data_IF_844252320919
#
_entry.id   IF_844252320919
#
_cell.length_a   1.000
_cell.length_b   1.000
_cell.length_c   1.000
_cell.angle_alpha   90.00
_cell.angle_beta   90.00
_cell.angle_gamma   90.00
#
_symmetry.space_group_name_H-M   'P 1'
#
loop_
_entity.id
_entity.type
_entity.pdbx_description
1 polymer ?
#
# COMPACT_ATOMS: atom_id res chain seq x y z
N UNK A 1 -29.20 2.89 31.33
CA UNK A 1 -29.12 4.04 30.69
C UNK A 1 -27.76 4.59 31.85
N UNK A 2 -26.41 4.48 31.32
CA UNK A 2 -25.05 5.64 31.45
C UNK A 2 -24.52 5.84 30.70
N UNK A 3 -24.72 6.93 30.49
CA UNK A 3 -23.87 7.79 29.19
C UNK A 3 -22.75 8.80 30.38
N UNK A 4 -21.65 7.83 30.36
CA UNK A 4 -20.88 8.33 31.17
C UNK A 4 -19.39 8.48 30.70
N UNK A 5 -18.88 10.34 30.40
CA UNK A 5 -17.93 10.37 29.90
C UNK A 5 -16.84 10.37 29.08
N UNK A 6 -17.11 9.87 27.35
CA UNK A 6 -15.79 10.05 26.50
C UNK A 6 -15.65 11.60 26.02
N UNK A 7 -15.70 13.21 26.94
CA UNK A 7 -15.36 14.28 26.47
C UNK A 7 -14.25 14.81 27.08
N UNK A 8 -13.28 14.05 27.63
CA UNK A 8 -12.42 14.33 28.60
C UNK A 8 -11.39 14.55 28.02
N UNK A 9 -10.90 13.85 26.92
CA UNK A 9 -10.04 13.43 26.20
C UNK A 9 -9.84 14.41 24.91
N UNK A 10 -10.67 15.18 24.16
CA UNK A 10 -10.48 15.72 23.06
C UNK A 10 -10.66 17.37 23.52
N UNK A 11 -9.61 17.86 24.14
CA UNK A 11 -9.71 19.44 24.60
C UNK A 11 -8.45 19.65 24.02
N UNK A 12 -8.80 19.99 22.93
CA UNK A 12 -7.90 20.74 22.04
C UNK A 12 -7.79 20.45 20.10
N UNK A 13 -8.66 19.77 19.93
CA UNK A 13 -8.71 19.14 18.46
C UNK A 13 -8.89 20.85 17.70
N UNK A 14 -8.09 20.94 16.92
CA UNK A 14 -8.32 22.02 15.68
C UNK A 14 -8.80 21.25 14.73
N UNK A 15 -9.80 21.53 14.44
CA UNK A 15 -10.83 21.15 13.23
C UNK A 15 -9.94 21.10 12.05
N UNK A 16 -9.24 20.15 11.18
CA UNK A 16 -8.54 20.75 9.92
C UNK A 16 -9.84 21.36 9.10
N UNK A 17 -9.33 21.80 8.25
CA UNK A 17 -10.22 22.67 7.17
C UNK A 17 -10.24 21.54 5.89
N UNK A 18 -11.52 21.80 5.38
CA UNK A 18 -12.22 20.91 4.25
C UNK A 18 -10.64 21.07 2.86
N UNK A 19 -9.55 21.65 3.45
CA UNK A 19 -8.67 21.68 2.03
C UNK A 19 -8.08 19.91 2.30
N UNK A 20 -7.85 19.95 3.85
CA UNK A 20 -7.18 18.32 4.22
C UNK A 20 -8.36 17.30 3.81
N UNK A 21 -9.67 17.46 3.90
CA UNK A 21 -10.24 16.64 3.35
C UNK A 21 -10.24 16.46 1.69
N UNK A 22 -10.80 17.53 1.48
CA UNK A 22 -9.83 17.04 -0.17
C UNK A 22 -8.48 16.65 -0.23
N UNK A 23 -7.61 17.14 0.33
CA UNK A 23 -6.29 16.19 -0.44
C UNK A 23 -6.10 14.74 0.28
N UNK A 24 -6.53 14.63 1.26
CA UNK A 24 -6.57 12.87 1.96
C UNK A 24 -7.58 12.15 0.77
N UNK A 25 -8.68 12.83 0.51
CA UNK A 25 -9.71 11.96 -0.95
C UNK A 25 -8.78 11.72 -2.20
N UNK A 26 -8.40 12.95 -2.44
CA UNK A 26 -7.44 12.53 -3.90
C UNK A 26 -5.84 11.97 -3.41
N UNK A 27 -5.28 11.80 -2.68
CA UNK A 27 -4.79 10.45 -2.23
C UNK A 27 -5.40 9.37 -2.08
N UNK A 28 -6.24 9.18 -2.51
CA UNK A 28 -7.02 7.92 -2.74
C UNK A 28 -7.81 7.52 -1.23
N UNK A 29 -7.40 8.23 0.00
CA UNK A 29 -8.12 7.55 0.94
C UNK A 29 -9.53 6.93 1.15
N UNK A 30 -10.06 5.95 2.15
CA UNK A 30 -11.54 5.35 2.01
C UNK A 30 -12.11 6.71 3.10
N UNK A 31 -13.39 7.15 2.20
CA UNK A 31 -14.35 7.89 3.11
C UNK A 31 -14.53 8.00 4.69
N UNK A 32 -13.84 6.54 5.27
CA UNK A 32 -14.35 6.31 6.83
C UNK A 32 -13.11 6.56 7.23
N UNK A 33 -11.94 5.91 6.45
CA UNK A 33 -9.95 6.64 7.19
C UNK A 33 -10.70 8.04 6.82
N UNK A 34 -10.68 8.99 6.00
CA UNK A 34 -10.70 10.20 5.67
C UNK A 34 -11.52 10.91 6.98
N UNK A 35 -12.71 10.90 7.20
CA UNK A 35 -13.10 11.23 8.28
C UNK A 35 -12.42 11.00 9.98
N UNK A 36 -12.25 9.80 10.37
CA UNK A 36 -11.23 9.45 11.16
C UNK A 36 -10.30 10.46 11.24
N UNK A 37 -9.38 10.80 9.87
CA UNK A 37 -8.06 11.09 10.04
C UNK A 37 -8.17 12.95 10.53
N UNK A 38 -9.14 13.17 9.91
CA UNK A 38 -9.78 14.86 10.07
C UNK A 38 -10.66 14.73 11.78
N UNK A 39 -11.21 14.05 12.39
CA UNK A 39 -12.27 13.89 13.09
C UNK A 39 -10.17 13.40 14.85
N UNK A 40 -9.63 12.56 14.42
CA UNK A 40 -8.24 12.45 14.97
C UNK A 40 -7.25 13.58 15.73
N UNK A 41 -7.46 14.65 14.24
CA UNK A 41 -6.30 15.66 14.38
C UNK A 41 -5.19 15.38 14.36
N UNK A 42 -4.89 14.38 14.04
CA UNK A 42 -3.76 13.60 14.19
C UNK A 42 -2.68 13.39 12.87
N UNK A 43 -3.07 14.57 11.86
CA UNK A 43 -2.06 14.90 10.77
C UNK A 43 -1.36 15.80 11.28
N UNK A 44 -0.07 15.28 11.14
CA UNK A 44 1.31 15.82 11.41
C UNK A 44 2.02 16.19 9.99
N UNK A 45 2.72 17.25 9.61
CA UNK A 45 3.64 17.69 8.23
C UNK A 45 4.03 16.30 7.94
N UNK A 46 4.58 15.59 9.03
CA UNK A 46 5.10 14.39 8.60
C UNK A 46 4.07 13.22 8.04
N UNK A 47 3.42 12.98 9.00
CA UNK A 47 1.92 12.06 8.68
C UNK A 47 1.30 12.38 7.38
N UNK A 48 1.22 13.20 6.90
CA UNK A 48 1.00 14.30 5.24
C UNK A 48 2.12 13.81 4.39
N UNK A 49 3.11 13.81 4.79
CA UNK A 49 4.43 13.46 3.84
C UNK A 49 4.16 11.79 3.46
N UNK A 50 3.98 10.77 4.69
CA UNK A 50 3.90 10.06 4.23
C UNK A 50 2.86 9.22 3.24
N UNK A 51 1.49 9.98 3.90
CA UNK A 51 0.12 9.44 3.08
C UNK A 51 0.07 10.12 1.81
N UNK A 52 0.86 11.14 1.09
CA UNK A 52 1.23 11.35 -0.35
C UNK A 52 2.72 10.55 -0.63
N UNK A 53 3.67 10.28 -0.06
CA UNK A 53 4.70 9.30 -0.36
C UNK A 53 4.03 8.28 -1.16
N UNK A 54 3.18 7.39 0.05
CA UNK A 54 2.35 6.14 -0.68
C UNK A 54 1.28 6.30 -1.27
N UNK A 55 0.90 7.41 -1.99
CA UNK A 55 -0.40 7.58 -2.78
C UNK A 55 -0.50 6.56 -3.95
N UNK A 56 -1.77 5.78 -4.62
CA UNK A 56 -1.84 5.76 -6.16
C UNK A 56 -1.68 6.63 -6.66
N UNK A 57 -1.51 7.55 -6.60
CA UNK A 57 -1.84 9.40 -7.68
C UNK A 57 -0.50 9.24 -8.57
N UNK A 58 -0.36 10.00 -9.39
CA UNK A 58 0.55 10.62 -10.13
C UNK A 58 1.84 11.43 -9.46
N UNK A 59 2.98 11.23 -9.57
CA UNK A 59 4.42 12.09 -9.35
C UNK A 59 3.60 13.40 -9.30
N UNK A 60 3.22 14.31 -10.54
CA UNK A 60 2.43 15.41 -10.94
C UNK A 60 1.96 15.62 -9.80
N UNK A 61 0.75 15.04 -9.55
CA UNK A 61 -0.65 15.26 -8.58
C UNK A 61 0.30 15.24 -7.18
N UNK A 62 1.12 14.03 -6.76
CA UNK A 62 1.69 14.70 -5.05
C UNK A 62 2.23 15.92 -5.08
N UNK A 63 3.24 16.59 -6.51
CA UNK A 63 3.76 17.92 -6.27
C UNK A 63 2.57 19.13 -6.31
N UNK A 64 1.72 18.95 -6.95
CA UNK A 64 0.16 19.37 -6.94
C UNK A 64 0.16 19.57 -5.43
N UNK A 65 -0.75 18.53 -4.77
CA UNK A 65 -0.78 18.63 -3.18
C UNK A 65 0.23 18.96 -2.17
N UNK A 66 1.05 18.76 -2.89
CA UNK A 66 2.36 19.17 -1.33
C UNK A 66 2.54 20.97 -1.68
N UNK A 67 2.13 21.40 -2.96
CA UNK A 67 2.80 23.00 -3.18
C UNK A 67 1.33 23.37 -2.49
N UNK A 68 -0.05 22.78 -2.65
CA UNK A 68 -1.30 23.35 -1.81
C UNK A 68 -1.23 23.33 -0.60
N UNK A 69 -0.80 22.29 0.27
CA UNK A 69 -0.52 22.65 1.39
C UNK A 69 0.54 23.33 2.00
N UNK A 70 1.69 23.64 1.33
CA UNK A 70 2.41 24.41 1.65
C UNK A 70 2.26 25.90 1.44
N UNK A 71 1.33 26.19 0.70
CA UNK A 71 0.48 27.52 0.49
C UNK A 71 -0.13 27.84 1.78
N UNK A 72 -1.29 26.38 1.72
CA UNK A 72 -2.09 27.12 2.81
C UNK A 72 -1.27 26.97 4.70
N UNK A 73 -0.43 25.95 4.97
CA UNK A 73 -0.12 26.16 6.10
C UNK A 73 1.08 26.39 6.30
N UNK A 74 2.11 26.70 5.75
CA UNK A 74 3.05 27.28 5.57
C UNK A 74 4.16 26.69 6.79
N UNK A 75 4.31 25.45 6.72
CA UNK A 75 4.70 24.09 7.59
C UNK A 75 6.40 24.97 7.76
N UNK A 76 6.59 24.98 9.22
CA UNK A 76 7.81 25.44 9.77
C UNK A 76 8.97 24.28 9.29
N UNK A 77 8.47 22.95 8.69
CA UNK A 77 9.55 21.89 8.48
C UNK A 77 9.77 22.26 6.53
N UNK A 78 11.18 21.00 7.04
CA UNK A 78 11.55 21.13 5.39
C UNK A 78 11.08 19.50 4.62
N UNK A 79 10.54 19.11 5.31
CA UNK A 79 9.81 17.81 5.47
C UNK A 79 9.17 17.72 3.76
N UNK A 80 7.67 18.27 3.66
CA UNK A 80 7.18 18.09 2.31
C UNK A 80 7.79 18.97 0.96
N UNK A 81 8.69 20.24 1.48
CA UNK A 81 9.75 20.86 0.55
C UNK A 81 10.65 20.39 0.16
N UNK A 82 11.33 19.07 1.16
CA UNK A 82 12.29 17.98 0.17
C UNK A 82 11.92 16.89 -0.27
N UNK A 83 10.52 16.36 -0.32
CA UNK A 83 10.01 15.74 -1.01
C UNK A 83 9.45 15.90 -2.44
N UNK A 84 9.18 17.62 -2.37
CA UNK A 84 8.66 18.34 -3.57
C UNK A 84 9.43 17.88 -4.49
N UNK A 85 10.66 18.07 -4.39
CA UNK A 85 12.20 18.74 -4.71
C UNK A 85 12.58 17.34 -5.48
N UNK A 86 12.61 16.44 -4.37
CA UNK A 86 13.09 15.00 -4.64
C UNK A 86 12.69 14.50 -5.92
N UNK A 87 10.58 14.35 -5.94
CA UNK A 87 9.56 14.54 -6.86
C UNK A 87 9.99 14.77 -8.20
N UNK A 88 10.48 16.29 -8.00
CA UNK A 88 10.70 17.15 -9.17
C UNK A 88 11.99 16.75 -10.06
N UNK A 89 12.87 16.42 -8.95
CA UNK A 89 14.10 15.59 -10.17
C UNK A 89 14.27 14.65 -10.69
N UNK A 90 13.07 13.74 -9.95
CA UNK A 90 13.28 12.27 -10.43
C UNK A 90 12.26 12.51 -12.04
N UNK A 91 11.26 13.59 -11.76
CA UNK A 91 10.64 13.82 -12.75
C UNK A 91 11.19 14.95 -14.03
N UNK A 92 11.69 15.62 -13.81
CA UNK A 92 13.14 16.26 -14.68
C UNK A 92 13.88 15.46 -15.12
N UNK A 93 14.30 14.12 -15.18
CA UNK A 93 15.47 13.68 -15.12
C UNK A 93 14.98 12.86 -16.32
N UNK A 94 13.30 12.64 -16.35
CA UNK A 94 12.59 11.62 -17.38
C UNK A 94 12.55 12.99 -18.96
N UNK A 95 11.98 13.97 -18.35
CA UNK A 95 11.59 14.82 -19.59
C UNK A 95 12.58 15.02 -20.24
N UNK A 96 13.89 15.21 -19.43
CA UNK A 96 15.51 15.43 -20.31
C UNK A 96 16.14 14.37 -20.99
N UNK A 97 15.55 12.99 -21.53
CA UNK A 97 15.57 12.21 -21.91
C UNK A 97 15.64 12.47 -23.57
N UNK A 98 14.66 12.87 -24.42
CA UNK A 98 14.57 13.48 -25.57
C UNK A 98 15.71 14.51 -25.74
N UNK A 99 15.57 15.55 -25.09
CA UNK A 99 16.16 16.69 -25.74
C UNK A 99 18.05 16.59 -25.57
N UNK A 100 18.40 15.89 -24.46
CA UNK A 100 20.24 15.98 -24.78
C UNK A 100 20.55 14.44 -25.33
N UNK A 101 21.34 14.79 -26.20
CA UNK A 101 22.14 13.29 -26.74
C UNK A 101 22.24 12.42 -25.77
N UNK A 102 20.91 12.14 -25.49
CA UNK A 102 21.12 11.56 -23.94
C UNK A 102 21.60 9.93 -24.25
N UNK A 103 22.42 9.31 -23.77
CA UNK A 103 22.83 8.43 -23.57
C UNK A 103 22.30 7.07 -22.62
N UNK A 104 20.67 7.96 -22.54
CA UNK A 104 19.85 7.26 -21.49
C UNK A 104 19.02 6.12 -22.06
N UNK A 105 18.20 5.21 -21.19
CA UNK A 105 17.54 4.13 -22.08
C UNK A 105 16.50 3.58 -20.66
N UNK A 106 15.74 4.04 -21.39
CA UNK A 106 14.60 3.20 -20.37
C UNK A 106 13.87 1.51 -20.48
N UNK A 107 14.07 0.75 -19.94
CA UNK A 107 13.85 -0.62 -19.74
C UNK A 107 11.98 -0.57 -19.38
N UNK A 108 11.37 -0.95 -19.54
CA UNK A 108 9.85 -1.92 -19.44
C UNK A 108 9.72 -3.00 -18.99
N UNK A 109 9.07 -3.50 -17.76
CA UNK A 109 8.46 -4.34 -17.32
C UNK A 109 6.97 -4.84 -17.06
N UNK A 110 6.60 -5.46 -17.76
CA UNK A 110 5.29 -5.82 -17.03
C UNK A 110 5.18 -6.49 -15.76
N UNK A 111 4.87 -6.26 -14.59
CA UNK A 111 4.51 -6.75 -13.62
C UNK A 111 3.19 -7.41 -12.55
N UNK A 112 3.45 -8.76 -12.27
CA UNK A 112 1.74 -8.62 -11.43
C UNK A 112 2.19 -10.41 -10.60
N UNK A 113 1.47 -9.97 -9.34
CA UNK A 113 1.48 -10.96 -8.44
C UNK A 113 0.25 -12.22 -8.96
N UNK A 114 1.36 -13.37 -9.37
CA UNK A 114 0.92 -14.54 -9.68
C UNK A 114 0.03 -15.63 -8.46
N UNK A 115 -1.30 -15.78 -9.12
CA UNK A 115 -1.81 -16.05 -7.50
C UNK A 115 -1.70 -17.92 -7.85
N UNK A 116 -1.38 -18.88 -8.79
CA UNK A 116 -1.40 -20.09 -8.69
C UNK A 116 0.52 -20.55 -8.15
N UNK A 117 1.21 -19.79 -8.15
CA UNK A 117 2.30 -20.04 -7.51
C UNK A 117 2.95 -19.07 -6.71
N UNK A 118 2.26 -18.02 -6.42
CA UNK A 118 1.94 -17.12 -5.07
C UNK A 118 3.47 -16.38 -5.60
N UNK A 119 3.88 -15.61 -6.15
CA UNK A 119 4.90 -14.77 -6.51
C UNK A 119 4.63 -13.24 -7.57
N UNK A 120 5.56 -12.56 -7.17
CA UNK A 120 5.59 -11.44 -8.37
C UNK A 120 6.21 -11.91 -9.41
N UNK A 121 5.82 -11.79 -10.71
CA UNK A 121 5.99 -12.27 -11.52
C UNK A 121 6.76 -11.06 -12.78
N UNK A 122 7.84 -10.92 -13.36
CA UNK A 122 8.06 -9.55 -14.25
C UNK A 122 8.53 -10.79 -15.51
N UNK A 123 8.18 -9.63 -16.68
CA UNK A 123 8.70 -9.83 -18.04
C UNK A 123 8.75 -8.48 -18.60
N UNK A 124 9.99 -8.80 -19.34
CA UNK A 124 10.37 -7.23 -20.07
C UNK A 124 9.48 -7.59 -21.44
N UNK A 125 9.15 -5.60 -21.34
CA UNK A 125 8.17 -5.39 -22.57
C UNK A 125 9.27 -5.22 -23.57
N UNK A 126 10.14 -4.07 -22.88
CA UNK A 126 11.17 -3.52 -24.38
C UNK A 126 11.98 -2.25 -23.53
N UNK A 127 12.92 -1.73 -24.41
CA UNK A 127 13.42 -0.51 -24.34
C UNK A 127 12.72 0.20 -24.83
N UNK A 128 12.99 1.42 -24.40
CA UNK A 128 11.95 3.09 -24.69
C UNK A 128 13.26 4.22 -25.07
N UNK A 129 13.26 5.18 -25.90
CA UNK A 129 13.77 6.33 -25.72
C UNK A 129 12.82 7.28 -25.28
N UNK A 130 11.92 7.49 -25.18
CA UNK A 130 11.01 8.30 -24.10
C UNK A 130 9.56 8.00 -23.17
N UNK A 131 9.60 8.32 -21.97
CA UNK A 131 8.66 8.11 -21.49
C UNK A 131 7.05 7.94 -22.05
N UNK A 132 7.22 8.54 -22.92
CA UNK A 132 6.00 9.31 -23.61
C UNK A 132 5.53 7.52 -24.83
N UNK A 133 6.69 7.50 -25.09
CA UNK A 133 6.26 5.96 -25.92
C UNK A 133 6.20 4.50 -25.09
N UNK A 134 7.17 4.55 -23.49
CA UNK A 134 6.67 3.66 -23.27
C UNK A 134 5.50 3.65 -22.63
N UNK A 135 4.34 4.39 -21.75
CA UNK A 135 3.04 5.30 -21.78
C UNK A 135 2.25 4.96 -22.92
N UNK A 136 2.41 4.92 -24.09
CA UNK A 136 1.79 4.40 -25.21
C UNK A 136 2.05 3.06 -25.33
N UNK A 137 2.98 2.05 -25.38
CA UNK A 137 3.18 0.64 -24.99
C UNK A 137 1.94 0.55 -24.36
N UNK A 138 1.63 0.74 -22.97
CA UNK A 138 0.94 0.06 -21.70
C UNK A 138 -0.55 0.31 -21.79
N UNK A 139 -0.80 1.26 -22.79
CA UNK A 139 -2.33 2.11 -23.16
C UNK A 139 -2.76 1.17 -24.16
N UNK A 140 -1.60 0.24 -25.00
CA UNK A 140 -2.22 -0.67 -25.84
C UNK A 140 -2.18 -1.57 -25.32
N UNK A 141 -1.58 -2.34 -24.97
CA UNK A 141 -1.22 -3.56 -23.49
C UNK A 141 -2.79 -3.65 -22.74
N UNK A 142 -2.80 -2.59 -21.86
CA UNK A 142 -4.20 -2.34 -21.38
C UNK A 142 -5.48 -2.04 -22.26
N UNK A 143 -5.26 -1.88 -23.54
CA UNK A 143 -7.27 -2.17 -23.96
C UNK A 143 -7.01 -3.27 -24.61
N UNK A 144 -6.03 -4.15 -25.57
CA UNK A 144 -6.45 -4.96 -25.41
C UNK A 144 -6.33 -6.28 -24.17
N UNK A 145 -6.18 -6.32 -23.06
CA UNK A 145 -6.55 -7.09 -21.91
C UNK A 145 -8.15 -6.62 -21.76
N UNK A 146 -8.30 -5.01 -21.91
CA UNK A 146 -9.80 -4.73 -21.37
C UNK A 146 -11.05 -5.66 -22.81
N UNK A 147 -10.44 -5.67 -23.71
CA UNK A 147 -11.19 -6.13 -24.56
C UNK A 147 -11.50 -7.82 -24.31
N UNK A 148 -10.26 -8.34 -24.28
CA UNK A 148 -10.33 -9.85 -24.06
C UNK A 148 -11.07 -9.82 -22.58
N UNK A 149 -10.70 -9.13 -21.57
CA UNK A 149 -11.46 -9.63 -19.77
C UNK A 149 -12.99 -9.22 -19.37
N UNK A 150 -13.65 -9.18 -21.19
CA UNK A 150 -15.12 -8.36 -21.26
C UNK A 150 -16.33 -9.30 -20.37
N UNK A 151 -15.91 -10.20 -19.85
CA UNK A 151 -16.85 -11.48 -18.69
C UNK A 151 -16.36 -11.41 -17.63
N UNK A 152 -15.17 -11.06 -16.71
CA UNK A 152 -15.22 -11.20 -14.99
C UNK A 152 -14.45 -10.21 -14.41
N UNK A 153 -15.39 -9.00 -13.89
CA UNK A 153 -15.02 -7.87 -13.37
C UNK A 153 -13.66 -7.54 -12.21
N UNK A 154 -14.59 -9.23 -11.06
CA UNK A 154 -13.74 -9.12 -9.61
C UNK A 154 -12.70 -9.85 -9.88
N UNK A 155 -12.08 -10.71 -10.86
CA UNK A 155 -11.16 -11.23 -10.72
C UNK A 155 -9.56 -10.51 -11.66
N UNK A 156 -9.66 -9.26 -11.40
CA UNK A 156 -8.21 -8.89 -12.09
C UNK A 156 -7.59 -8.11 -10.76
N UNK A 157 -6.81 -9.19 -10.58
CA UNK A 157 -5.12 -9.22 -9.99
C UNK A 157 -4.80 -7.86 -11.57
N UNK A 158 -4.53 -6.81 -11.02
CA UNK A 158 -4.32 -5.31 -11.74
C UNK A 158 -2.92 -5.89 -12.28
N UNK A 159 -2.66 -5.61 -13.78
CA UNK A 159 -1.14 -5.47 -14.03
C UNK A 159 -0.22 -4.23 -13.33
N UNK A 160 0.60 -3.80 -12.84
CA UNK A 160 1.70 -2.97 -13.12
C UNK A 160 2.67 -2.83 -14.00
N UNK A 161 3.30 -1.85 -14.15
CA UNK A 161 4.49 -1.38 -14.90
C UNK A 161 6.09 -0.55 -14.10
N UNK A 162 6.84 -1.95 -14.16
CA UNK A 162 8.57 -1.33 -13.58
C UNK A 162 9.15 -0.58 -14.35
N UNK A 163 9.67 0.71 -14.65
CA UNK A 163 10.20 1.55 -15.74
C UNK A 163 11.39 1.88 -15.20
N UNK A 164 12.86 1.57 -15.77
CA UNK A 164 13.73 1.22 -14.94
C UNK A 164 14.67 2.54 -16.03
N UNK A 165 15.04 3.37 -15.61
CA UNK A 165 15.91 4.11 -16.37
C UNK A 165 17.69 4.09 -16.42
N UNK A 166 18.32 3.65 -16.91
CA UNK A 166 19.58 3.44 -17.33
C UNK A 166 20.61 4.61 -18.13
N UNK A 167 21.55 5.20 -17.34
CA UNK A 167 22.17 6.18 -17.85
C UNK A 167 23.55 6.05 -17.89
N UNK A 168 23.86 6.26 -19.54
CA UNK A 168 25.93 5.56 -19.65
C UNK A 168 26.43 6.91 -19.08
N UNK A 169 27.49 6.34 -18.02
CA UNK A 169 28.94 6.50 -17.42
C UNK A 169 29.53 6.50 -18.70
N UNK A 170 30.61 7.60 -17.79
CA UNK A 170 32.11 8.24 -18.40
C UNK A 170 32.70 7.11 -19.27
N UNK A 171 32.78 5.91 -18.97
CA UNK A 171 33.23 4.87 -19.48
C UNK A 171 32.51 4.03 -20.15
N UNK A 172 31.55 4.66 -20.56
CA UNK A 172 30.78 3.68 -21.38
C UNK A 172 29.47 2.71 -21.04
N UNK A 173 29.34 2.44 -19.75
CA UNK A 173 28.73 1.52 -19.30
C UNK A 173 27.82 2.00 -18.84
N UNK A 174 26.02 1.34 -18.80
CA UNK A 174 25.21 1.76 -18.63
C UNK A 174 24.85 1.64 -16.75
N UNK A 175 24.40 2.55 -16.00
CA UNK A 175 24.31 2.27 -14.82
C UNK A 175 22.26 2.83 -14.35
N UNK A 176 22.21 2.00 -13.72
CA UNK A 176 20.67 2.40 -13.19
C UNK A 176 20.59 3.97 -12.43
N UNK A 177 19.88 4.55 -12.75
CA UNK A 177 19.39 5.78 -12.31
C UNK A 177 18.26 5.88 -11.39
N UNK A 178 17.19 5.54 -11.95
CA UNK A 178 15.99 5.38 -11.44
C UNK A 178 15.37 3.73 -11.34
N UNK A 179 14.19 3.89 -10.81
CA UNK A 179 13.27 3.22 -11.27
C UNK A 179 12.07 3.38 -10.79
N UNK A 180 10.74 3.40 -11.84
CA UNK A 180 9.74 3.86 -11.55
C UNK A 180 8.78 3.19 -11.82
N UNK A 181 7.49 3.17 -11.10
CA UNK A 181 6.33 2.38 -10.61
C UNK A 181 5.15 3.08 -10.99
N UNK A 182 4.78 2.35 -12.41
CA UNK A 182 2.99 3.13 -13.17
C UNK A 182 2.38 1.93 -12.91
N UNK A 183 1.13 2.62 -12.53
CA UNK A 183 -0.01 2.22 -12.20
C UNK A 183 -1.64 3.00 -12.83
N UNK A 184 -2.14 2.25 -13.88
CA UNK A 184 -3.31 2.55 -14.67
C UNK A 184 -2.94 4.21 -15.25
N UNK A 185 -1.55 3.46 -15.95
CA UNK A 185 -0.99 4.57 -16.96
C UNK A 185 -0.52 6.03 -16.66
N UNK A 186 -0.12 5.88 -15.01
CA UNK A 186 0.08 7.01 -14.48
C UNK A 186 1.40 6.48 -13.47
N UNK A 187 2.60 6.99 -13.73
CA UNK A 187 3.78 7.38 -13.33
C UNK A 187 3.49 7.95 -11.26
N UNK A 188 3.57 6.33 -10.39
CA UNK A 188 2.69 7.21 -9.11
C UNK A 188 4.25 6.67 -7.90
N UNK A 189 5.03 6.32 -8.14
CA UNK A 189 6.33 5.67 -7.39
C UNK A 189 7.87 5.77 -8.07
N UNK A 190 8.59 6.28 -7.64
CA UNK A 190 9.91 5.97 -7.87
C UNK A 190 10.98 5.19 -6.79
N UNK A 191 11.84 5.06 -7.05
CA UNK A 191 13.46 4.82 -6.49
C UNK A 191 14.26 5.23 -6.71
N UNK A 192 15.41 6.33 -6.34
CA UNK A 192 16.89 6.51 -7.08
C UNK A 192 17.33 5.26 -6.56
N UNK A 193 18.42 4.66 -7.80
CA UNK A 193 19.02 3.95 -7.16
C UNK A 193 20.56 4.17 -7.37
N UNK A 194 21.34 3.21 -6.68
CA UNK A 194 22.48 3.22 -5.93
C UNK A 194 23.28 2.18 -6.48
N UNK A 195 24.25 2.07 -6.96
CA UNK A 195 25.53 0.82 -7.76
C UNK A 195 26.23 0.61 -6.63
N UNK A 196 26.19 -0.85 -5.93
CA UNK A 196 27.08 -1.24 -5.19
C UNK A 196 27.75 -2.29 -5.68
N UNK A 197 29.40 -2.40 -5.55
CA UNK A 197 29.86 -3.05 -5.56
C UNK A 197 30.23 -4.46 -5.48
N UNK A 198 30.26 -5.67 -6.06
CA UNK A 198 30.40 -7.09 -5.16
C UNK A 198 31.93 -7.29 -5.79
N UNK A 199 32.08 -8.10 -4.90
CA UNK A 199 33.56 -8.45 -5.02
C UNK A 199 34.47 -9.60 -6.40
N UNK A 200 33.26 -9.83 -7.14
CA UNK A 200 33.15 -10.27 -8.43
C UNK A 200 33.44 -9.66 -9.44
N UNK A 201 33.32 -8.01 -8.93
CA UNK A 201 33.83 -6.50 -10.41
C UNK A 201 32.40 -6.57 -10.74
N UNK A 202 30.96 -7.06 -10.81
CA UNK A 202 29.51 -6.46 -11.41
C UNK A 202 29.29 -5.23 -10.37
N UNK A 203 28.73 -4.68 -10.74
CA UNK A 203 27.80 -3.39 -9.68
C UNK A 203 26.02 -4.63 -9.79
N UNK A 204 25.65 -4.32 -8.65
CA UNK A 204 24.11 -4.33 -8.23
C UNK A 204 23.95 -3.00 -7.63
N UNK A 205 22.22 -3.03 -8.41
CA UNK A 205 21.55 -1.48 -7.99
C UNK A 205 20.65 -1.88 -7.20
N UNK A 206 20.54 -0.92 -6.45
CA UNK A 206 19.21 -1.06 -4.98
C UNK A 206 18.98 0.07 -4.71
N UNK A 207 17.44 0.19 -4.31
CA UNK A 207 17.14 1.50 -3.82
C UNK A 207 17.90 1.84 -3.10
N UNK A 208 18.66 3.83 -3.24
CA UNK A 208 18.87 4.75 -1.86
C UNK A 208 18.17 4.50 -0.92
N UNK A 209 17.03 4.55 -1.08
CA UNK A 209 16.19 4.45 0.07
C UNK A 209 14.60 3.85 -0.49
N UNK A 210 13.92 3.48 0.04
CA UNK A 210 12.64 2.66 -0.03
C UNK A 210 11.36 3.66 0.06
N UNK A 211 11.81 5.17 0.91
CA UNK A 211 10.30 6.08 1.24
C UNK A 211 9.15 5.95 0.45
N UNK A 212 9.63 6.09 -1.04
CA UNK A 212 8.47 5.71 -2.00
C UNK A 212 7.93 5.42 -2.68
N UNK A 213 8.67 3.85 -2.75
CA UNK A 213 7.58 2.44 -3.18
C UNK A 213 7.60 1.71 -2.21
N UNK A 214 8.61 1.22 -1.05
CA UNK A 214 7.70 0.71 -0.07
C UNK A 214 7.84 1.23 1.53
N UNK A 215 7.78 2.37 1.50
CA UNK A 215 8.02 3.47 2.38
C UNK A 215 9.41 3.06 3.18
N UNK A 216 10.00 4.00 3.70
CA UNK A 216 10.71 3.88 5.30
C UNK A 216 10.36 3.51 6.35
N UNK A 217 9.30 3.74 6.42
CA UNK A 217 8.23 3.21 7.36
C UNK A 217 6.41 2.64 6.89
N UNK A 218 6.29 1.83 7.42
CA UNK A 218 5.19 1.46 7.01
C UNK A 218 3.84 2.75 7.04
N UNK A 219 3.11 2.41 6.29
CA UNK A 219 2.16 3.91 6.35
C UNK A 219 1.33 3.87 7.93
N UNK A 220 1.72 4.03 8.98
CA UNK A 220 1.14 4.19 10.35
C UNK A 220 0.35 5.14 10.71
N UNK A 221 -0.92 5.07 10.67
CA UNK A 221 -2.40 5.54 10.50
C UNK A 221 -3.05 4.64 11.87
N UNK A 222 -3.62 5.92 12.38
CA UNK A 222 -4.71 5.21 13.19
C UNK A 222 -5.92 5.08 12.50
N UNK A 223 -7.00 4.15 12.88
CA UNK A 223 -7.83 3.47 12.06
C UNK A 223 -9.43 3.79 12.70
N UNK A 224 -10.20 4.17 12.20
CA UNK A 224 -11.80 4.28 13.10
C UNK A 224 -12.49 2.54 13.19
N UNK A 225 -11.95 1.61 12.43
CA UNK A 225 -12.23 0.61 12.78
C UNK A 225 -12.27 -0.83 14.35
N UNK A 226 -12.97 -1.17 14.10
CA UNK A 226 -12.97 -1.44 15.62
C UNK A 226 -13.11 -3.34 15.71
N UNK A 227 -12.94 -4.05 16.91
CA UNK A 227 -12.94 -5.34 16.63
C UNK A 227 -14.23 -5.71 16.24
N UNK A 228 -13.83 -7.02 15.63
CA UNK A 228 -15.02 -7.45 14.59
C UNK A 228 -16.21 -7.17 13.59
N UNK A 229 -15.26 -5.77 13.29
CA UNK A 229 -15.58 -5.11 11.43
C UNK A 229 -14.84 -6.13 10.67
N UNK A 230 -15.57 -6.63 9.98
CA UNK A 230 -14.82 -7.13 8.48
C UNK A 230 -14.67 -5.68 8.02
N UNK A 231 -13.54 -6.38 7.09
CA UNK A 231 -12.84 -5.12 6.36
C UNK A 231 -12.67 -5.61 4.98
N UNK A 232 -12.70 -4.64 3.82
CA UNK A 232 -11.86 -5.60 2.64
C UNK A 232 -10.83 -4.45 2.53
N UNK A 233 -9.78 -5.60 2.15
CA UNK A 233 -8.88 -5.29 1.80
C UNK A 233 -8.56 -5.17 0.03
N UNK A 234 -7.83 -3.82 -0.24
CA UNK A 234 -7.87 -3.88 -1.36
C UNK A 234 -6.36 -2.76 -1.45
N UNK A 235 -5.34 -3.86 -2.34
CA UNK A 235 -3.84 -3.68 -2.42
C UNK A 235 -3.75 -3.40 -4.05
N UNK A 236 -5.00 -3.30 -4.90
CA UNK A 236 -4.67 -3.85 -6.14
C UNK A 236 -4.23 -3.02 -6.94
N UNK A 237 -3.07 -2.77 -7.78
CA UNK A 237 -2.46 -3.89 -8.44
C UNK A 237 -1.81 -4.95 -7.60
N UNK A 238 -1.50 -4.68 -6.43
CA UNK A 238 0.18 -5.43 -5.96
C UNK A 238 -0.41 -6.59 -5.03
N UNK A 239 -1.70 -7.33 -5.78
CA UNK A 239 -1.84 -8.32 -5.33
C UNK A 239 -3.78 -8.14 -4.77
N UNK A 240 -4.01 -9.58 -4.25
CA UNK A 240 -5.75 -9.71 -4.55
C UNK A 240 -6.60 -8.99 -3.62
N UNK A 241 -7.77 -8.88 -3.66
CA UNK A 241 -8.79 -8.48 -3.19
C UNK A 241 -8.96 -9.26 -1.88
N UNK A 242 -9.41 -8.93 -0.82
CA UNK A 242 -9.95 -9.95 0.19
C UNK A 242 -10.67 -9.73 1.46
N UNK A 243 -11.40 -10.36 2.29
CA UNK A 243 -12.04 -10.33 3.29
C UNK A 243 -10.82 -10.26 4.81
N UNK A 244 -10.70 -9.56 5.26
CA UNK A 244 -10.00 -9.34 6.97
C UNK A 244 -11.02 -8.99 7.70
N UNK A 245 -11.07 -9.79 9.28
CA UNK A 245 -11.35 -9.54 10.76
C UNK A 245 -10.74 -8.64 11.10
N UNK A 246 -11.20 -7.15 12.01
CA UNK A 246 -10.24 -6.68 12.86
C UNK A 246 -10.05 -7.40 14.09
N UNK A 247 -9.23 -7.51 14.96
CA UNK A 247 -9.06 -8.82 16.16
C UNK A 247 -8.27 -6.96 17.01
N UNK A 248 -7.73 -6.59 17.18
CA UNK A 248 -6.99 -5.86 17.92
C UNK A 248 -7.28 -4.26 17.54
N UNK A 249 -8.11 -3.43 18.18
CA UNK A 249 -7.88 -1.97 17.63
C UNK A 249 -6.99 -1.04 18.95
N UNK A 250 -7.13 -1.93 19.96
CA UNK A 250 -6.13 -0.68 21.03
C UNK A 250 -4.48 -0.06 20.64
N UNK A 251 -4.47 0.55 21.25
CA UNK A 251 -2.88 1.69 21.07
C UNK A 251 -2.83 1.65 19.61
N UNK A 252 -3.22 2.06 18.74
CA UNK A 252 -2.89 2.44 17.58
C UNK A 252 -1.66 3.35 16.66
N UNK A 253 -1.09 3.18 17.82
CA UNK A 253 0.92 4.02 17.74
C UNK A 253 1.47 3.31 17.70
N UNK A 254 1.08 1.55 18.31
CA UNK A 254 2.19 1.03 18.02
C UNK A 254 2.25 0.05 16.56
N UNK A 255 3.14 0.43 15.52
CA UNK A 255 3.12 0.18 14.61
C UNK A 255 2.83 -2.06 13.78
N UNK A 256 2.48 -2.52 14.85
CA UNK A 256 1.85 -3.46 14.71
C UNK A 256 0.28 -3.53 15.21
N UNK A 257 -0.54 -2.40 15.01
CA UNK A 257 -1.73 -2.33 15.65
C UNK A 257 -2.54 -1.36 14.15
N UNK A 258 -3.94 -1.85 13.66
CA UNK A 258 -4.34 -2.68 14.45
C UNK A 258 -3.86 -4.25 13.71
N UNK A 259 -4.25 -5.48 14.45
CA UNK A 259 -4.07 -6.55 14.02
C UNK A 259 -5.63 -7.23 13.06
N UNK A 260 -5.32 -8.32 12.00
CA UNK A 260 -6.17 -8.67 11.03
C UNK A 260 -6.06 -10.26 11.27
N UNK A 261 -7.30 -10.95 11.10
CA UNK A 261 -7.42 -11.92 10.82
C UNK A 261 -8.12 -12.44 9.54
N UNK A 262 -7.45 -13.07 8.68
CA UNK A 262 -7.84 -13.64 7.40
C UNK A 262 -7.34 -14.84 6.61
N UNK A 263 -8.09 -15.49 5.65
CA UNK A 263 -8.14 -16.24 4.85
C UNK A 263 -6.74 -15.95 3.72
N UNK A 264 -5.84 -16.45 3.51
CA UNK A 264 -4.70 -16.17 2.98
C UNK A 264 -5.38 -16.37 1.56
N UNK A 265 -5.17 -15.25 0.46
CA UNK A 265 -5.95 -15.77 -0.71
C UNK A 265 -5.65 -16.39 -1.41
N UNK A 266 -6.64 -17.39 -2.12
CA UNK A 266 -6.12 -18.18 -3.00
C UNK A 266 -5.97 -19.85 -2.42
N UNK A 267 -5.79 -19.64 -0.81
CA UNK A 267 -4.87 -21.01 0.15
C UNK A 267 -6.46 -21.34 1.24
N UNK A 268 -5.73 -21.97 1.80
CA UNK A 268 -6.64 -23.35 2.79
C UNK A 268 -6.58 -22.18 4.25
N UNK A 269 -5.16 -21.94 4.19
CA UNK A 269 -4.59 -21.27 4.89
C UNK A 269 -5.01 -19.72 6.02
N UNK A 270 -4.58 -19.26 7.10
CA UNK A 270 -5.36 -18.44 7.95
C UNK A 270 -4.00 -17.93 8.47
N UNK A 271 -3.81 -16.14 8.41
CA UNK A 271 -3.04 -15.77 8.90
C UNK A 271 -3.67 -14.52 9.66
N UNK A 272 -2.83 -14.36 10.35
CA UNK A 272 -3.01 -13.13 11.39
C UNK A 272 -1.47 -11.88 11.05
N UNK A 273 -1.76 -10.78 11.05
CA UNK A 273 -0.98 -9.30 10.61
C UNK A 273 -1.16 -8.43 11.14
N UNK A 274 -0.28 -7.38 11.67
CA UNK A 274 -0.33 -6.23 11.50
C UNK A 274 -1.31 -5.79 10.17
N UNK A 275 -1.88 -4.45 10.17
CA UNK A 275 -2.14 -4.09 9.20
C UNK A 275 -1.19 -2.99 8.52
N UNK A 276 -0.35 -2.71 9.01
CA UNK A 276 0.52 -1.44 8.73
C UNK A 276 1.24 -1.95 8.14
N UNK A 277 1.97 -3.31 8.94
CA UNK A 277 3.31 -4.05 7.86
C UNK A 277 2.95 -4.64 6.60
N UNK A 278 1.80 -4.76 6.18
CA UNK A 278 1.52 -5.46 4.92
C UNK A 278 2.16 -7.04 4.62
N UNK A 279 2.29 -7.57 5.57
CA UNK A 279 2.72 -8.94 5.44
C UNK A 279 1.22 -9.78 5.41
N UNK A 280 0.53 -9.03 4.23
CA UNK A 280 -0.72 -9.77 3.77
C UNK A 280 -1.10 -10.80 2.68
N UNK A 281 0.06 -10.79 1.72
CA UNK A 281 0.56 -12.17 0.67
C UNK A 281 1.56 -13.12 1.20
N UNK A 282 1.02 -14.33 0.76
CA UNK A 282 1.64 -15.58 0.33
C UNK A 282 3.45 -15.26 -0.70
N UNK A 283 4.25 -15.76 0.00
CA UNK A 283 5.43 -15.76 -1.13
C UNK A 283 5.64 -17.04 -0.98
N UNK A 284 6.11 -17.57 -2.41
CA UNK A 284 6.29 -19.05 -2.43
C UNK A 284 7.81 -19.53 -2.44
N UNK A 285 8.41 -18.15 -2.14
CA UNK A 285 10.00 -18.80 -1.90
C UNK A 285 10.44 -17.77 -0.68
N UNK A 286 9.67 -17.00 0.38
CA UNK A 286 9.85 -15.98 1.50
C UNK A 286 9.17 -16.38 2.15
N UNK A 287 7.80 -16.95 1.84
CA UNK A 287 6.16 -16.99 3.12
C UNK A 287 5.45 -15.96 2.87
N UNK A 288 6.03 -14.45 2.61
CA UNK A 288 5.55 -13.53 2.96
C UNK A 288 5.92 -12.34 1.28
N UNK A 289 4.63 -11.62 1.20
CA UNK A 289 5.01 -10.62 0.01
C UNK A 289 4.18 -9.42 0.32
N UNK A 290 4.93 -8.34 0.44
CA UNK A 290 4.40 -6.98 0.93
C UNK A 290 4.26 -5.64 -0.40
N UNK A 291 2.55 -5.97 -0.51
CA UNK A 291 2.25 -4.47 -1.43
C UNK A 291 3.32 -3.25 -1.50
N UNK A 292 3.22 -2.70 -2.33
CA UNK A 292 3.60 -1.49 -3.17
C UNK A 292 2.47 -0.45 -1.67
N UNK A 293 1.54 -0.91 -2.39
CA UNK A 293 0.11 0.02 -2.32
C UNK A 293 -0.28 -0.04 -0.40
N UNK A 294 -0.26 0.52 0.77
CA UNK A 294 -0.87 0.21 1.81
C UNK A 294 -2.34 -0.29 1.60
N UNK A 295 -2.68 -0.69 2.52
CA UNK A 295 -4.09 -1.05 2.50
C UNK A 295 -4.95 -0.07 3.13
N UNK A 296 -4.38 0.44 3.84
CA UNK A 296 -4.90 1.72 4.84
C UNK A 296 -5.61 2.64 3.58
N UNK A 297 -5.22 3.14 2.68
CA UNK A 297 -5.79 3.85 1.56
C UNK A 297 -7.18 3.57 1.05
N UNK A 298 -7.75 1.97 0.89
CA UNK A 298 -8.94 1.49 1.09
C UNK A 298 -9.72 1.27 1.37
N UNK A 299 -9.22 1.07 2.53
CA UNK A 299 -9.83 -0.12 3.58
C UNK A 299 -10.81 0.53 4.21
N UNK A 300 -12.17 -0.85 4.50
CA UNK A 300 -13.60 0.07 4.66
C UNK A 300 -14.03 -0.92 5.17
N UNK A 301 -14.99 -0.91 5.99
CA UNK A 301 -16.28 -1.93 6.43
C UNK A 301 -16.84 -2.19 4.94
N UNK A 302 -17.43 -3.65 5.30
CA UNK A 302 -18.32 -4.32 4.33
C UNK A 302 -19.94 -3.96 4.68
N UNK A 303 -20.54 -3.88 3.40
CA UNK A 303 -21.71 -3.29 3.27
C UNK A 303 -22.78 -4.78 3.74
N UNK A 304 -23.74 -4.65 3.99
CA UNK A 304 -24.80 -5.78 4.26
C UNK A 304 -24.58 -6.84 2.75
N UNK A 305 -24.93 -6.58 1.75
CA UNK A 305 -24.58 -7.07 -0.02
C UNK A 305 -23.95 -7.86 0.29
N UNK A 306 -22.74 -7.17 0.62
CA UNK A 306 -21.15 -7.32 0.73
C UNK A 306 -20.96 -8.33 1.67
N UNK A 307 -21.08 -8.95 2.84
CA UNK A 307 -21.09 -9.73 3.98
C UNK A 307 -21.53 -10.82 3.54
N UNK A 308 -22.77 -10.88 2.50
CA UNK A 308 -23.66 -12.12 2.09
C UNK A 308 -22.38 -13.08 1.26
N UNK A 309 -21.57 -12.38 0.67
CA UNK A 309 -20.70 -13.09 -0.26
C UNK A 309 -19.48 -13.15 0.62
N UNK A 310 -19.13 -13.07 2.14
CA UNK A 310 -17.86 -13.61 2.73
C UNK A 310 -17.81 -14.39 2.97
N UNK A 311 -16.39 -15.51 3.23
CA UNK A 311 -16.37 -16.87 3.50
C UNK A 311 -17.07 -16.93 5.04
N UNK A 312 -17.93 -18.15 4.94
CA UNK A 312 -18.31 -18.15 6.36
C UNK A 312 -18.24 -18.50 7.39
N UNK A 313 -16.15 -18.99 6.86
CA UNK A 313 -15.21 -19.08 8.42
C UNK A 313 -15.26 -17.97 8.75
N UNK A 314 -15.11 -16.48 8.60
CA UNK A 314 -15.09 -15.32 8.96
C UNK A 314 -16.50 -14.82 10.04
N UNK A 315 -17.43 -15.20 9.37
CA UNK A 315 -18.49 -14.80 9.42
C UNK A 315 -18.83 -15.77 11.03
N UNK A 316 -18.18 -16.88 10.93
CA UNK A 316 -18.19 -17.57 12.01
C UNK A 316 -17.31 -17.59 13.34
N UNK A 317 -16.52 -17.00 12.79
CA UNK A 317 -15.71 -16.32 13.94
C UNK A 317 -15.87 -15.29 14.31
N UNK A 318 -16.51 -13.94 13.74
CA UNK A 318 -16.90 -12.82 14.13
C UNK A 318 -18.31 -13.30 14.89
N UNK A 319 -18.87 -13.83 14.99
CA UNK A 319 -20.12 -14.62 15.83
C UNK A 319 -19.51 -14.98 17.43
N UNK A 320 -18.57 -16.12 16.74
CA UNK A 320 -17.78 -16.48 18.06
C UNK A 320 -17.50 -15.41 19.06
N UNK A 321 -16.43 -14.20 18.36
CA UNK A 321 -15.81 -13.59 18.79
C UNK A 321 -16.93 -12.64 19.90
N UNK A 322 -17.45 -12.41 19.58
CA UNK A 322 -18.97 -11.52 20.03
C UNK A 322 -18.02 -10.42 19.82
N UNK A 323 -18.71 -9.58 21.17
CA UNK A 323 -18.45 -8.11 21.08
C UNK A 323 -17.28 -7.69 22.16
N UNK A 324 -16.54 -9.17 22.44
CA UNK A 324 -15.46 -9.22 23.32
C UNK A 324 -13.83 -8.86 22.87
N UNK A 325 -13.55 -7.79 22.97
CA UNK A 325 -11.76 -7.43 22.57
C UNK A 325 -11.32 -8.61 22.94
N UNK A 326 -11.44 -8.80 24.47
CA UNK A 326 -10.28 -9.64 25.16
C UNK A 326 -9.94 -11.06 24.70
N UNK A 327 -10.65 -11.53 24.26
CA UNK A 327 -10.85 -12.90 22.94
C UNK A 327 -9.83 -12.23 21.53
N UNK A 328 -10.26 -11.33 21.27
CA UNK A 328 -9.08 -11.10 19.84
C UNK A 328 -7.57 -10.65 20.40
N UNK A 329 -7.38 -9.99 21.53
CA UNK A 329 -5.50 -10.57 22.14
C UNK A 329 -5.41 -11.62 22.29
N UNK A 330 -6.40 -12.90 22.90
CA UNK A 330 -5.80 -14.26 23.06
C UNK A 330 -5.36 -15.10 21.80
N UNK A 331 -6.27 -14.23 20.89
CA UNK A 331 -5.99 -14.92 19.66
C UNK A 331 -4.98 -14.17 19.35
N UNK A 332 -3.83 -13.21 19.20
CA UNK A 332 -3.13 -12.34 18.90
C UNK A 332 -1.80 -12.98 19.66
N UNK A 333 -1.90 -13.53 20.81
CA UNK A 333 -1.01 -13.69 21.92
C UNK A 333 -0.86 -15.34 21.80
N UNK A 334 -1.14 -15.89 21.11
CA UNK A 334 -1.48 -17.02 21.09
C UNK A 334 -1.50 -17.76 19.56
N UNK A 335 -1.27 -17.46 18.68
CA UNK A 335 -1.26 -17.41 17.17
C UNK A 335 -0.10 -18.05 17.11
N UNK A 336 0.27 -18.99 16.09
CA UNK A 336 1.49 -19.41 15.33
C UNK A 336 2.43 -17.78 14.81
N UNK A 337 3.21 -18.00 14.64
CA UNK A 337 3.96 -16.68 14.09
C UNK A 337 3.67 -17.02 12.67
N UNK A 338 3.81 -18.59 11.80
CA UNK A 338 3.24 -18.85 10.77
C UNK A 338 1.69 -19.19 9.94
N UNK A 339 1.38 -18.98 9.22
CA UNK A 339 0.12 -19.43 8.46
C UNK A 339 -0.50 -20.71 9.49
N UNK A 340 -1.75 -20.94 9.47
CA UNK A 340 -2.32 -21.90 10.12
C UNK A 340 -3.82 -22.41 9.40
N UNK A 341 -4.13 -23.74 9.63
CA UNK A 341 -5.25 -24.00 9.11
C UNK A 341 -6.55 -23.27 10.27
N UNK A 342 -7.36 -23.45 9.99
CA UNK A 342 -9.14 -23.05 9.88
C UNK A 342 -9.26 -23.88 11.45
N UNK A 343 -9.08 -25.07 11.61
CA UNK A 343 -9.35 -26.14 12.85
C UNK A 343 -7.95 -25.61 13.95
N UNK A 344 -7.28 -25.05 13.33
CA UNK A 344 -6.19 -24.52 14.35
C UNK A 344 -6.30 -23.29 15.66
N UNK A 345 -7.20 -22.17 14.55
CA UNK A 345 -7.51 -21.68 14.66
C UNK A 345 -8.72 -21.10 15.26
N UNK A 346 -9.60 -22.31 15.41
CA UNK A 346 -10.53 -22.89 15.65
C UNK A 346 -10.15 -23.51 17.47
N UNK A 347 -9.17 -24.00 17.67
CA UNK A 347 -8.60 -24.40 18.95
C UNK A 347 -8.02 -24.03 19.63
N UNK A 348 -7.73 -22.56 19.07
CA UNK A 348 -7.45 -21.50 20.22
C UNK A 348 -8.31 -21.02 20.47
N UNK A 349 -9.21 -20.91 20.21
CA UNK A 349 -10.10 -20.12 19.98
C UNK A 349 -11.34 -20.58 21.46
N UNK A 350 -11.52 -21.89 21.18
CA UNK A 350 -12.03 -23.06 22.16
C UNK A 350 -11.18 -23.02 23.86
N UNK A 351 -10.05 -23.22 23.13
CA UNK A 351 -9.25 -23.45 24.57
C UNK A 351 -9.49 -22.55 25.86
N UNK A 352 -9.41 -20.98 25.11
CA UNK A 352 -9.56 -20.00 25.63
C UNK A 352 -10.84 -19.74 26.51
N UNK A 353 -11.98 -19.66 25.59
CA UNK A 353 -13.29 -19.29 25.94
C UNK A 353 -14.02 -20.18 26.95
N UNK A 354 -13.05 -21.34 27.48
CA UNK A 354 -13.30 -21.98 28.53
C UNK A 354 -12.83 -21.44 29.87
N UNK A 355 -12.02 -20.52 30.12
CA UNK A 355 -11.46 -19.82 31.18
C UNK A 355 -12.31 -18.34 31.43
#
# INVERSE_FOLDING_TARGET
MMQIERSKYYRGMKVMGNEVYDILRRCGMSEQMTEHLMMSGSVTELTFNEIICGSPISLDEKMTLISEYIAIYQPDGEVLSNTYVEIGKALATLSKLPEEKSSGMLYLFAEWYDTDVFIEKSSPAGMFSSVKSALEYIKNEDRMEQEEAADDEDDRTGDWYRLELWVKNSTGQMEQRYEYYIVNGHICWFNEMTGVAQDHGNKYYLPKNTKYSSGETDLNLSTPFCYGDIVRIDCRPFGPLFDAMILEDQDQFDCCLPTILFNVPYTELWRCSSLVHRDLFYDAECRCYRPLLSPLYRLRILNKTELEKVDAHLLKLKELLGKDSDKGMIIWANLDPDDMTYERVMEILEKFSKK
#
